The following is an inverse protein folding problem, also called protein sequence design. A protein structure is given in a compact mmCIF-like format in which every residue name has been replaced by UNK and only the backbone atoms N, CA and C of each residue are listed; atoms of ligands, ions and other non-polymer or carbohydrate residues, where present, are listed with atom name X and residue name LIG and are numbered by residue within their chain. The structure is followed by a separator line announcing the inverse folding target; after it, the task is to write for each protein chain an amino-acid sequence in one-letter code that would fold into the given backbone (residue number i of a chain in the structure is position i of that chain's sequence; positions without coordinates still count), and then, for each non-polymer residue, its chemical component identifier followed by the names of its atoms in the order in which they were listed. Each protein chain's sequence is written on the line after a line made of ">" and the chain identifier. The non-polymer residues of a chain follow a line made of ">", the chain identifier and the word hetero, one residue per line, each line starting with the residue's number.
data_IF_659837671531
#
_entry.id   IF_659837671531
#
_cell.length_a   1.000
_cell.length_b   1.000
_cell.length_c   1.000
_cell.angle_alpha   90.00
_cell.angle_beta   90.00
_cell.angle_gamma   90.00
#
_symmetry.space_group_name_H-M   'P 1'
#
loop_
_entity.id
_entity.type
_entity.pdbx_description
1 polymer ?
#
# COMPACT_ATOMS: atom_id res chain seq x y z
N UNK A 1 -10.64 27.70 5.55
CA UNK A 1 -10.67 26.30 5.73
C UNK A 1 -9.25 26.14 6.27
N UNK A 2 -9.89 25.01 7.12
CA UNK A 2 -9.15 24.16 7.65
C UNK A 2 -8.87 23.13 7.19
N UNK A 3 -7.37 22.31 6.85
CA UNK A 3 -7.24 20.79 6.23
C UNK A 3 -7.18 20.29 7.43
N UNK A 4 -7.98 19.40 7.05
CA UNK A 4 -7.96 17.92 8.04
C UNK A 4 -6.75 17.46 8.27
N UNK A 5 -5.97 17.73 8.54
CA UNK A 5 -4.08 17.45 9.05
C UNK A 5 -3.60 16.60 10.07
N UNK A 6 -3.06 15.59 10.35
CA UNK A 6 -3.15 14.93 11.69
C UNK A 6 -1.27 15.01 11.45
N UNK A 7 -0.60 15.78 12.54
CA UNK A 7 1.31 15.32 12.46
C UNK A 7 1.48 14.06 13.48
N UNK A 8 1.26 13.48 12.92
CA UNK A 8 2.11 12.18 14.01
C UNK A 8 3.47 12.24 14.77
N UNK A 9 3.27 11.70 15.90
CA UNK A 9 5.14 12.10 16.55
C UNK A 9 5.80 11.36 16.25
N UNK A 10 5.63 9.94 15.26
CA UNK A 10 6.65 9.16 14.20
C UNK A 10 5.95 9.22 12.99
N UNK A 11 6.81 9.94 12.06
CA UNK A 11 6.34 10.67 10.89
C UNK A 11 6.71 9.64 9.73
N UNK A 12 7.30 8.08 9.88
CA UNK A 12 7.68 6.88 9.39
C UNK A 12 7.37 5.76 10.01
N UNK A 13 6.91 4.47 9.63
CA UNK A 13 7.46 3.43 10.61
C UNK A 13 8.35 3.20 11.28
N UNK A 14 7.72 2.57 12.20
CA UNK A 14 8.28 2.38 13.63
C UNK A 14 9.12 1.02 13.81
N UNK A 15 10.09 0.74 14.75
CA UNK A 15 10.59 -0.65 14.46
C UNK A 15 9.63 -1.50 15.13
N UNK A 16 9.33 -2.84 13.99
CA UNK A 16 8.58 -3.93 14.57
C UNK A 16 9.53 -5.00 14.44
N UNK A 17 8.45 -5.54 15.33
CA UNK A 17 9.22 -7.21 16.16
C UNK A 17 8.23 -8.21 15.31
N UNK A 18 7.96 -8.94 14.50
CA UNK A 18 7.05 -9.52 13.29
C UNK A 18 6.95 -11.19 13.84
N UNK A 19 7.20 -11.51 14.93
CA UNK A 19 8.10 -12.89 15.55
C UNK A 19 7.89 -13.10 17.17
N UNK A 20 6.90 -12.48 17.86
CA UNK A 20 6.78 -12.38 19.21
C UNK A 20 6.25 -13.40 19.38
N UNK A 21 6.83 -14.19 20.46
CA UNK A 21 6.41 -15.52 20.96
C UNK A 21 5.04 -15.17 22.18
N UNK A 22 4.05 -15.89 22.09
CA UNK A 22 3.29 -15.95 22.70
C UNK A 22 3.08 -14.86 24.27
N UNK A 23 4.45 -15.73 25.07
CA UNK A 23 4.39 -15.37 26.74
C UNK A 23 4.97 -14.06 26.60
N UNK A 24 5.82 -13.58 25.78
CA UNK A 24 6.14 -12.16 25.65
C UNK A 24 5.12 -11.14 25.28
N UNK A 25 4.56 -11.92 24.21
CA UNK A 25 3.43 -10.42 23.42
C UNK A 25 1.89 -10.30 25.04
N UNK A 26 1.49 -11.57 25.32
CA UNK A 26 0.55 -10.88 26.56
C UNK A 26 1.38 -10.15 27.58
N UNK A 27 2.34 -10.55 28.11
CA UNK A 27 2.68 -9.52 28.69
C UNK A 27 3.31 -7.85 28.68
N UNK A 28 3.34 -7.61 26.98
CA UNK A 28 3.44 -6.44 26.36
C UNK A 28 2.43 -5.57 26.28
N UNK A 29 0.77 -7.05 26.11
CA UNK A 29 -0.39 -6.33 26.01
C UNK A 29 -1.11 -6.13 27.28
N UNK A 30 -0.87 -6.60 28.33
CA UNK A 30 -1.05 -5.80 29.53
C UNK A 30 -0.79 -4.74 30.16
N UNK A 31 0.65 -4.03 29.21
CA UNK A 31 1.19 -2.42 29.29
C UNK A 31 -0.01 -1.72 28.32
N UNK A 32 -0.40 -1.74 27.24
CA UNK A 32 -1.00 -1.67 26.32
C UNK A 32 -2.55 -1.49 27.23
N UNK A 33 -3.16 -2.67 27.58
CA UNK A 33 -4.89 -3.10 28.27
C UNK A 33 -4.73 -1.64 29.61
N UNK A 34 -3.84 -1.46 30.44
CA UNK A 34 -3.47 -0.67 31.23
C UNK A 34 -4.08 0.89 31.12
N UNK A 35 -2.83 0.95 29.47
CA UNK A 35 -3.16 2.21 29.21
C UNK A 35 -4.62 2.61 28.73
N UNK A 36 -5.27 1.41 27.94
CA UNK A 36 -6.15 1.79 26.96
C UNK A 36 -7.87 1.24 27.96
N UNK A 37 -7.49 1.29 29.40
CA UNK A 37 -8.42 0.80 30.20
C UNK A 37 -9.43 2.28 30.78
N UNK A 38 -8.12 3.15 30.67
CA UNK A 38 -9.16 4.30 30.77
C UNK A 38 -9.87 5.26 29.47
N UNK A 39 -10.12 4.88 28.21
CA UNK A 39 -10.53 5.12 27.03
C UNK A 39 -9.77 4.43 25.99
N UNK A 40 -10.43 3.80 25.60
CA UNK A 40 -10.52 3.33 23.87
C UNK A 40 -11.44 3.04 22.77
N UNK A 41 -11.22 3.46 21.67
CA UNK A 41 -12.09 3.24 20.68
C UNK A 41 -11.90 2.22 20.06
N UNK A 42 -13.08 1.56 19.37
CA UNK A 42 -12.91 0.04 18.63
C UNK A 42 -13.96 0.13 17.39
N UNK A 43 -13.22 -0.23 16.07
CA UNK A 43 -14.42 -0.51 14.92
C UNK A 43 -13.79 -2.01 14.47
N UNK A 44 -14.71 -2.86 13.89
CA UNK A 44 -14.34 -4.00 13.69
C UNK A 44 -13.68 -3.48 11.65
N UNK A 45 -12.82 -4.23 10.77
CA UNK A 45 -12.77 -4.08 9.55
C UNK A 45 -13.03 -5.41 8.84
N UNK A 46 -14.31 -5.39 7.71
CA UNK A 46 -13.30 -7.25 6.94
C UNK A 46 -12.56 -6.20 5.44
N UNK A 47 -11.76 -7.73 6.05
CA UNK A 47 -10.49 -7.76 4.72
C UNK A 47 -10.14 -8.86 4.04
N UNK A 48 -11.35 -8.83 3.12
CA UNK A 48 -11.66 -10.16 2.24
C UNK A 48 -12.07 -11.25 3.25
N UNK A 49 -13.68 -11.08 3.97
CA UNK A 49 -13.93 -11.81 4.79
C UNK A 49 -12.79 -12.17 5.89
N UNK A 50 -11.87 -11.98 6.60
CA UNK A 50 -11.31 -11.77 7.30
C UNK A 50 -11.16 -10.72 8.22
N UNK A 51 -11.90 -10.88 9.22
CA UNK A 51 -12.12 -9.81 10.48
C UNK A 51 -11.41 -9.38 11.61
N UNK A 52 -10.74 -7.86 11.30
CA UNK A 52 -9.91 -7.78 12.28
C UNK A 52 -10.57 -5.91 13.24
N UNK A 53 -10.30 -6.64 14.29
CA UNK A 53 -10.88 -5.56 15.02
C UNK A 53 -9.78 -4.42 15.60
N UNK A 54 -9.82 -3.19 15.55
CA UNK A 54 -8.58 -2.47 16.03
C UNK A 54 -9.25 -2.01 17.25
N UNK A 55 -8.26 -1.80 18.50
CA UNK A 55 -8.92 -1.03 19.76
C UNK A 55 -7.38 -0.19 20.03
N UNK A 56 -8.05 1.39 20.35
CA UNK A 56 -6.96 1.91 20.72
C UNK A 56 -6.94 3.37 21.39
N UNK A 57 -6.36 4.44 21.10
CA UNK A 57 -6.56 5.60 21.69
C UNK A 57 -6.19 6.44 21.15
N UNK A 58 -6.11 6.46 19.80
CA UNK A 58 -5.47 7.32 18.96
C UNK A 58 -6.43 7.61 18.03
N UNK A 59 -7.69 8.77 18.10
CA UNK A 59 -8.65 9.58 17.49
C UNK A 59 -8.34 9.42 15.45
N UNK A 60 -6.93 9.41 15.80
CA UNK A 60 -6.50 9.69 14.41
C UNK A 60 -6.24 8.26 13.76
N UNK A 61 -5.71 7.39 13.90
CA UNK A 61 -5.90 5.63 13.66
C UNK A 61 -7.23 5.22 13.04
N UNK A 62 -7.72 5.50 14.84
CA UNK A 62 -9.26 5.25 14.55
C UNK A 62 -10.14 5.95 13.57
N UNK A 63 -10.19 7.90 13.37
CA UNK A 63 -10.94 7.84 11.74
C UNK A 63 -10.22 6.97 10.33
N UNK A 64 -8.91 7.16 10.32
CA UNK A 64 -8.54 6.51 9.20
C UNK A 64 -8.85 4.96 9.29
N UNK A 65 -9.05 4.06 9.89
CA UNK A 65 -9.11 2.69 10.24
C UNK A 65 -10.62 2.63 8.91
N UNK A 66 -11.65 3.41 10.39
CA UNK A 66 -13.05 3.27 9.79
C UNK A 66 -13.49 4.06 8.47
N UNK A 67 -12.40 4.96 7.57
CA UNK A 67 -12.46 5.37 6.53
C UNK A 67 -12.12 4.48 5.10
N UNK A 68 -11.01 3.50 6.09
CA UNK A 68 -10.28 2.93 4.85
C UNK A 68 -10.79 1.46 4.66
N UNK A 69 -11.84 0.90 5.50
CA UNK A 69 -12.00 -0.03 5.94
C UNK A 69 -13.80 -0.81 5.26
N UNK A 70 -14.20 -1.59 5.15
CA UNK A 70 -15.68 -2.05 4.67
C UNK A 70 -15.83 -2.19 6.74
N UNK A 71 -16.54 -1.84 7.35
CA UNK A 71 -17.07 -2.51 8.41
C UNK A 71 -17.78 -4.18 8.35
N UNK A 72 -16.96 -5.08 9.36
CA UNK A 72 -17.33 -6.37 9.65
C UNK A 72 -18.87 -6.43 10.31
N UNK A 73 -19.54 -7.51 9.80
CA UNK A 73 -20.69 -7.29 10.46
C UNK A 73 -20.66 -8.11 11.93
N UNK A 74 -21.43 -7.35 12.05
CA UNK A 74 -21.66 -7.54 13.87
C UNK A 74 -21.25 -9.04 14.13
N UNK A 75 -22.22 -10.36 13.91
CA UNK A 75 -22.52 -11.38 14.31
C UNK A 75 -21.32 -12.36 13.50
N UNK A 76 -20.13 -11.45 13.13
CA UNK A 76 -19.22 -12.50 12.31
C UNK A 76 -18.12 -12.70 13.65
N UNK A 77 -17.05 -13.47 13.48
CA UNK A 77 -16.23 -13.47 14.39
C UNK A 77 -15.19 -12.60 13.70
N UNK A 78 -14.36 -12.37 15.01
CA UNK A 78 -13.12 -11.98 15.44
C UNK A 78 -12.13 -12.81 15.09
N UNK A 79 -11.47 -12.34 13.94
CA UNK A 79 -10.33 -13.78 13.53
C UNK A 79 -8.61 -12.95 14.18
N UNK A 80 -8.62 -11.64 14.60
CA UNK A 80 -7.33 -11.16 14.92
C UNK A 80 -8.02 -9.34 14.89
N UNK A 81 -6.50 -9.16 16.06
CA UNK A 81 -6.68 -7.88 16.72
C UNK A 81 -5.69 -7.24 16.21
N UNK A 82 -5.81 -5.69 16.07
CA UNK A 82 -4.46 -4.63 16.07
C UNK A 82 -4.77 -3.55 17.61
N UNK A 83 -3.85 -3.98 18.64
CA UNK A 83 -3.97 -2.96 19.73
C UNK A 83 -3.32 -1.67 19.24
N UNK A 84 -3.35 -0.33 19.28
CA UNK A 84 -2.68 0.58 19.43
C UNK A 84 -2.61 1.15 20.74
N UNK A 85 -1.50 1.97 21.56
CA UNK A 85 -1.82 2.34 22.55
C UNK A 85 -0.64 3.68 22.82
N UNK A 86 -1.28 4.54 22.71
CA UNK A 86 -0.28 5.84 23.12
C UNK A 86 -0.22 6.62 24.51
N UNK A 87 0.79 6.50 24.87
CA UNK A 87 1.67 6.71 26.21
C UNK A 87 1.78 6.29 27.00
N UNK A 88 2.28 5.12 26.57
CA UNK A 88 3.04 3.94 27.15
C UNK A 88 4.21 4.38 28.01
N UNK A 89 4.44 4.74 29.18
CA UNK A 89 5.35 4.89 29.83
C UNK A 89 6.52 3.85 29.54
N UNK A 90 7.59 4.23 30.18
CA UNK A 90 8.78 3.17 29.33
C UNK A 90 8.87 1.93 28.29
N UNK A 91 8.06 2.52 27.39
CA UNK A 91 8.12 2.12 25.84
C UNK A 91 8.65 2.92 24.80
N UNK A 92 9.52 2.98 23.76
CA UNK A 92 9.77 3.50 22.81
C UNK A 92 9.05 3.12 21.71
N UNK A 93 8.60 3.85 20.27
CA UNK A 93 7.08 3.63 19.60
C UNK A 93 8.18 2.24 18.52
N UNK A 94 7.09 2.00 18.65
CA UNK A 94 7.27 0.26 18.65
C UNK A 94 6.20 -0.64 18.05
N UNK A 95 6.25 -1.32 17.34
CA UNK A 95 5.12 -2.63 17.14
C UNK A 95 5.58 -4.12 17.01
N UNK A 96 5.08 -4.67 17.19
CA UNK A 96 4.97 -6.03 18.22
C UNK A 96 3.91 -7.02 17.08
N UNK A 97 3.94 -8.26 16.23
CA UNK A 97 3.18 -9.25 16.10
C UNK A 97 3.62 -10.67 16.48
N UNK A 98 2.37 -11.24 17.25
CA UNK A 98 2.86 -12.71 17.66
C UNK A 98 1.43 -13.42 16.75
N UNK A 99 2.51 -14.11 15.88
CA UNK A 99 1.77 -15.57 14.67
C UNK A 99 1.23 -16.64 15.52
N UNK A 100 1.37 -16.64 17.01
CA UNK A 100 0.70 -17.69 17.36
C UNK A 100 -0.56 -17.50 17.79
N UNK A 101 -1.00 -16.10 17.98
CA UNK A 101 -2.36 -15.39 18.16
C UNK A 101 -3.00 -14.48 17.43
N UNK A 102 -2.18 -14.27 15.80
CA UNK A 102 -2.96 -13.46 15.23
C UNK A 102 -2.91 -11.96 15.69
N UNK A 103 -2.49 -11.40 16.37
CA UNK A 103 -2.71 -10.20 17.19
C UNK A 103 -1.19 -9.27 17.31
N UNK A 104 -1.60 -7.86 16.92
CA UNK A 104 -0.58 -6.95 17.19
C UNK A 104 -0.84 -5.92 17.81
N UNK A 105 0.05 -5.51 17.79
CA UNK A 105 0.58 -4.30 18.87
C UNK A 105 1.23 -3.29 18.65
N UNK A 106 0.80 -1.68 19.31
CA UNK A 106 1.87 -0.71 18.79
C UNK A 106 1.74 0.57 19.69
N UNK A 107 3.08 0.64 19.78
CA UNK A 107 3.20 1.35 21.55
C UNK A 107 3.20 2.60 20.69
N UNK A 108 3.20 3.92 21.38
CA UNK A 108 3.86 5.32 20.84
C UNK A 108 3.69 5.80 19.80
N UNK A 109 2.65 5.02 19.08
CA UNK A 109 2.99 5.57 17.38
C UNK A 109 1.48 5.88 16.60
N UNK A 110 1.82 6.54 16.13
CA UNK A 110 -0.04 7.29 14.97
C UNK A 110 0.19 7.08 13.70
N UNK A 111 1.18 6.61 13.46
CA UNK A 111 1.53 6.21 11.32
C UNK A 111 0.59 5.56 11.42
N UNK A 112 -0.33 5.91 10.58
CA UNK A 112 -1.33 5.01 9.87
C UNK A 112 -1.21 3.97 8.95
N UNK A 113 0.02 4.28 8.27
CA UNK A 113 0.82 3.48 7.09
C UNK A 113 1.11 2.00 8.01
N UNK A 114 1.68 2.19 9.20
CA UNK A 114 1.94 0.70 9.35
C UNK A 114 0.86 -0.19 10.26
N UNK A 115 -0.41 0.66 10.52
CA UNK A 115 -1.12 -0.13 11.03
C UNK A 115 -2.07 -0.97 9.91
N UNK A 116 -2.22 0.10 8.80
CA UNK A 116 -3.01 -0.34 7.85
C UNK A 116 -2.07 -1.74 7.15
N UNK A 117 -0.78 -1.52 6.79
CA UNK A 117 0.17 -2.73 6.48
C UNK A 117 0.14 -4.11 6.99
N UNK A 118 0.15 -3.90 8.38
CA UNK A 118 -0.08 -4.88 9.55
C UNK A 118 -1.13 -5.08 9.28
N UNK A 119 -2.50 -4.68 9.13
CA UNK A 119 -4.00 -5.46 9.15
C UNK A 119 -4.33 -6.16 7.72
N UNK A 120 -3.31 -5.79 6.70
CA UNK A 120 -3.08 -6.17 5.15
C UNK A 120 -2.12 -7.96 5.05
N UNK A 121 -1.45 -7.62 6.40
CA UNK A 121 -0.45 -8.96 6.51
C UNK A 121 -1.10 -9.96 7.57
N UNK A 122 -1.78 -9.56 8.09
CA UNK A 122 -2.64 -10.42 9.43
C UNK A 122 -3.92 -11.30 8.85
N UNK A 123 -4.45 -10.30 8.01
CA UNK A 123 -5.34 -10.81 7.01
C UNK A 123 -4.76 -11.84 5.93
N UNK A 124 -3.51 -11.36 5.14
CA UNK A 124 -2.74 -12.21 4.47
C UNK A 124 -2.56 -13.76 5.05
N UNK A 125 -1.99 -13.50 6.22
CA UNK A 125 -1.41 -14.78 7.05
C UNK A 125 -2.28 -16.21 7.04
N UNK A 126 -3.65 -15.49 7.73
CA UNK A 126 -4.75 -15.97 7.66
C UNK A 126 -5.40 -16.55 6.49
N UNK A 127 -5.82 -15.62 5.35
CA UNK A 127 -6.16 -16.01 3.68
C UNK A 127 -5.44 -17.29 3.20
N UNK A 128 -3.98 -16.80 3.17
CA UNK A 128 -3.40 -18.51 2.53
C UNK A 128 -3.53 -19.42 2.93
N UNK A 129 -3.43 -19.29 4.33
CA UNK A 129 -3.64 -20.80 4.72
C UNK A 129 -5.31 -21.38 4.75
N UNK A 130 -6.17 -20.36 5.04
CA UNK A 130 -7.40 -21.09 5.52
C UNK A 130 -8.44 -20.92 4.23
N UNK A 131 -8.35 -19.93 3.07
CA UNK A 131 -8.92 -19.83 1.67
C UNK A 131 -7.97 -20.15 0.78
N UNK A 132 -6.93 -20.74 0.62
CA UNK A 132 -6.37 -20.53 -0.73
C UNK A 132 -6.33 -19.22 -1.15
N UNK A 133 -6.30 -17.89 -0.72
CA UNK A 133 -6.40 -16.61 -1.28
C UNK A 133 -4.73 -16.32 -1.20
N UNK A 134 -4.56 -15.55 -2.09
CA UNK A 134 -3.55 -15.04 -2.68
C UNK A 134 -3.15 -14.03 -2.79
N UNK A 135 -2.16 -12.81 -1.62
CA UNK A 135 -2.16 -11.62 -1.24
C UNK A 135 -1.12 -11.24 -1.83
N UNK A 136 -1.23 -10.00 -2.99
CA UNK A 136 -0.63 -9.51 -3.37
C UNK A 136 -0.01 -8.16 -3.11
N UNK A 137 1.20 -7.27 -2.74
CA UNK A 137 1.19 -6.02 -2.78
C UNK A 137 1.74 -5.71 -4.32
N UNK A 138 0.65 -4.74 -4.96
CA UNK A 138 0.19 -4.26 -6.27
C UNK A 138 -0.68 -3.62 -6.32
N UNK A 139 -0.51 -2.54 -7.61
CA UNK A 139 -1.40 -2.37 -7.58
C UNK A 139 -3.11 -2.98 -8.69
N UNK A 140 -4.22 -2.77 -8.50
CA UNK A 140 -5.02 -3.23 -9.70
C UNK A 140 -5.90 -1.86 -10.31
N UNK A 141 -6.05 -2.28 -11.74
CA UNK A 141 -7.08 -1.29 -12.77
C UNK A 141 -7.82 -2.16 -13.73
N UNK A 142 -8.77 -2.08 -13.56
CA UNK A 142 -9.77 -2.75 -14.85
C UNK A 142 -9.33 -1.28 -16.09
N UNK A 143 -9.56 -2.37 -17.29
CA UNK A 143 -9.22 -1.28 -18.36
C UNK A 143 -9.87 -2.30 -19.16
N UNK A 144 -11.44 -1.59 -19.92
CA UNK A 144 -12.20 -2.32 -20.38
C UNK A 144 -12.48 -3.98 -20.11
N UNK A 145 -13.10 -4.16 -18.70
CA UNK A 145 -12.91 -5.50 -18.36
C UNK A 145 -11.38 -6.72 -18.33
N UNK A 146 -10.10 -6.05 -18.65
CA UNK A 146 -9.78 -6.31 -18.22
C UNK A 146 -8.63 -6.36 -17.28
N UNK A 147 -8.06 -7.06 -16.00
CA UNK A 147 -7.96 -6.65 -14.61
C UNK A 147 -6.08 -6.85 -15.39
N UNK A 148 -5.68 -5.64 -14.64
CA UNK A 148 -3.96 -5.58 -14.65
C UNK A 148 -3.47 -5.50 -13.25
N UNK A 149 -2.36 -6.33 -13.18
CA UNK A 149 -2.13 -6.13 -11.74
C UNK A 149 -0.42 -5.91 -11.86
N UNK A 150 -0.32 -4.86 -11.27
CA UNK A 150 1.23 -3.66 -11.09
C UNK A 150 1.91 -4.15 -9.74
N UNK A 151 2.76 -5.20 -9.98
CA UNK A 151 3.94 -5.34 -8.91
C UNK A 151 5.26 -4.83 -8.86
N UNK A 152 5.53 -3.73 -8.28
CA UNK A 152 6.53 -3.27 -8.39
C UNK A 152 7.99 -2.69 -6.59
N UNK A 153 8.98 -2.94 -7.00
CA UNK A 153 9.67 -2.66 -5.92
C UNK A 153 9.10 -0.62 -5.71
N UNK A 154 9.48 -0.68 -4.60
CA UNK A 154 9.54 0.93 -4.32
C UNK A 154 9.86 2.11 -4.89
N UNK A 155 9.76 2.97 -5.71
CA UNK A 155 10.50 3.88 -6.58
C UNK A 155 10.64 3.75 -8.14
N UNK A 156 10.21 2.27 -8.30
CA UNK A 156 9.62 1.80 -10.06
C UNK A 156 8.88 2.39 -10.34
N UNK A 157 8.06 3.63 -10.23
CA UNK A 157 6.56 4.10 -10.75
C UNK A 157 5.32 2.85 -10.72
N UNK A 158 4.73 2.05 -9.76
CA UNK A 158 3.74 2.00 -9.77
C UNK A 158 2.69 2.72 -9.71
N UNK A 159 2.65 3.68 -8.99
CA UNK A 159 1.75 4.31 -9.29
C UNK A 159 1.33 5.32 -9.77
N UNK A 160 2.10 5.64 -10.38
CA UNK A 160 2.59 6.63 -11.59
C UNK A 160 1.72 5.65 -13.31
N UNK A 161 2.06 4.67 -13.46
CA UNK A 161 1.50 3.47 -14.40
C UNK A 161 -0.17 3.44 -13.84
N UNK A 162 -0.14 2.75 -12.85
CA UNK A 162 -1.69 2.70 -12.55
C UNK A 162 -2.93 3.51 -12.52
N UNK A 163 -1.74 4.75 -12.28
CA UNK A 163 -2.79 6.37 -12.21
C UNK A 163 -3.17 6.49 -13.92
N UNK A 164 -2.05 6.39 -15.13
CA UNK A 164 -2.36 6.28 -15.95
C UNK A 164 -3.24 5.54 -16.83
N UNK A 165 -3.48 4.35 -16.03
CA UNK A 165 -4.63 3.38 -16.73
C UNK A 165 -5.89 3.64 -15.96
N UNK A 166 -5.78 4.34 -14.53
CA UNK A 166 -7.35 4.72 -14.04
C UNK A 166 -7.58 6.09 -15.01
N UNK A 167 -7.10 6.77 -15.07
CA UNK A 167 -7.19 8.26 -16.60
C UNK A 167 -7.70 7.70 -17.48
N UNK A 168 -7.31 6.89 -18.43
CA UNK A 168 -8.00 6.16 -19.59
C UNK A 168 -9.64 5.70 -19.61
N UNK A 169 -10.47 6.28 -20.45
CA UNK A 169 -11.77 6.63 -20.40
C UNK A 169 -12.48 5.35 -19.71
N UNK A 170 -12.44 4.21 -20.15
CA UNK A 170 -12.13 3.29 -20.07
C UNK A 170 -11.58 2.35 -18.75
N UNK A 171 -10.95 2.91 -17.89
CA UNK A 171 -9.88 2.41 -16.57
C UNK A 171 -10.75 2.41 -15.77
N UNK A 172 -10.63 1.79 -14.67
CA UNK A 172 -11.93 1.93 -13.77
C UNK A 172 -10.85 1.20 -12.29
N UNK A 173 -11.20 1.54 -11.31
CA UNK A 173 -9.97 1.91 -9.81
C UNK A 173 -10.36 0.64 -9.09
N UNK A 174 -9.78 -0.51 -9.28
CA UNK A 174 -9.85 -1.78 -8.51
C UNK A 174 -9.01 -1.03 -6.98
N UNK A 175 -7.99 -1.18 -6.63
CA UNK A 175 -7.01 -0.42 -6.05
C UNK A 175 -5.31 0.03 -6.38
N UNK A 176 -5.08 0.47 -5.69
CA UNK A 176 -3.31 1.33 -5.32
C UNK A 176 -2.38 0.58 -4.94
N UNK A 177 -2.71 -0.71 -4.30
CA UNK A 177 -1.61 -0.93 -3.30
C UNK A 177 -1.52 -2.54 -2.81
N UNK A 178 -2.84 -3.30 -2.81
CA UNK A 178 -3.13 -4.74 -2.08
C UNK A 178 -4.38 -5.02 -3.11
N UNK A 179 -4.24 -6.56 -3.77
CA UNK A 179 -4.92 -7.10 -4.20
C UNK A 179 -5.12 -8.65 -3.87
N UNK A 180 -6.43 -9.37 -3.25
CA UNK A 180 -6.16 -10.54 -3.17
C UNK A 180 -7.26 -11.17 -4.37
N UNK A 181 -6.55 -12.54 -4.80
CA UNK A 181 -6.84 -13.47 -5.46
C UNK A 181 -7.12 -14.77 -4.78
N UNK A 182 -8.63 -15.29 -5.08
CA UNK A 182 -9.05 -16.90 -4.48
C UNK A 182 -9.02 -17.50 -5.18
N UNK A 183 -7.95 -18.25 -5.46
CA UNK A 183 -7.54 -19.49 -6.32
C UNK A 183 -8.38 -20.45 -6.59
N UNK A 184 -9.42 -20.69 -5.61
CA UNK A 184 -10.25 -21.67 -5.49
C UNK A 184 -11.57 -21.04 -6.27
N UNK A 185 -11.99 -20.05 -6.06
CA UNK A 185 -12.60 -19.04 -6.95
C UNK A 185 -12.29 -19.22 -8.37
N UNK A 186 -11.60 -19.16 -8.90
CA UNK A 186 -10.59 -18.91 -9.92
C UNK A 186 -10.76 -20.61 -10.60
N UNK A 187 -10.67 -21.57 -10.10
CA UNK A 187 -10.34 -22.49 -10.60
C UNK A 187 -12.10 -23.05 -11.09
N UNK A 188 -13.68 -22.39 -10.00
CA UNK A 188 -14.78 -22.92 -9.96
C UNK A 188 -14.77 -21.90 -11.40
N UNK A 189 -14.31 -20.63 -11.66
CA UNK A 189 -15.09 -19.61 -12.66
C UNK A 189 -13.97 -19.89 -14.06
N UNK A 190 -12.88 -20.74 -13.87
CA UNK A 190 -11.84 -20.94 -15.05
C UNK A 190 -11.42 -19.61 -15.14
N UNK A 191 -11.09 -18.83 -14.58
CA UNK A 191 -10.46 -17.34 -14.57
C UNK A 191 -10.36 -16.66 -12.99
N UNK A 192 -9.06 -16.08 -12.83
CA UNK A 192 -8.83 -15.09 -11.46
C UNK A 192 -9.36 -13.91 -11.53
N UNK A 193 -10.13 -13.25 -10.36
CA UNK A 193 -10.58 -12.10 -10.06
C UNK A 193 -9.74 -11.67 -9.00
N UNK A 194 -9.18 -10.30 -9.10
CA UNK A 194 -8.87 -9.71 -8.35
C UNK A 194 -9.69 -8.98 -7.17
N UNK A 195 -9.44 -8.92 -6.07
CA UNK A 195 -10.40 -7.75 -5.47
C UNK A 195 -9.20 -7.13 -4.55
N UNK A 196 -9.68 -5.86 -4.15
CA UNK A 196 -9.36 -5.48 -3.02
C UNK A 196 -10.31 -5.18 -1.81
N UNK A 197 -9.32 -5.15 -0.42
CA UNK A 197 -9.95 -5.00 1.04
C UNK A 197 -10.35 -3.59 1.14
N UNK A 198 -9.04 -2.69 0.60
CA UNK A 198 -9.47 -1.36 0.77
C UNK A 198 -10.70 -0.64 0.05
N UNK A 199 -11.20 0.43 1.49
CA UNK A 199 -12.39 0.96 0.77
C UNK A 199 -11.86 2.15 0.06
N UNK A 200 -10.70 2.90 0.82
CA UNK A 200 -10.17 3.98 0.24
C UNK A 200 -8.64 4.20 -0.23
N UNK A 201 -8.10 5.03 -0.86
CA UNK A 201 -6.61 4.88 -1.41
C UNK A 201 -5.89 5.17 -0.18
N UNK A 202 -4.61 5.27 -0.09
CA UNK A 202 -3.97 5.73 0.96
C UNK A 202 -2.52 6.61 0.15
N UNK A 203 -2.73 7.80 -0.06
CA UNK A 203 -2.22 8.15 -1.50
C UNK A 203 -0.90 9.14 -1.07
N UNK A 204 0.19 8.98 -1.44
CA UNK A 204 1.09 10.39 -1.19
C UNK A 204 0.93 11.45 -1.91
N UNK A 205 0.75 12.25 -0.77
CA UNK A 205 0.32 13.78 -1.60
C UNK A 205 1.12 14.44 -2.18
N UNK A 206 2.24 13.87 -2.73
CA UNK A 206 3.38 14.79 -3.34
C UNK A 206 3.29 14.26 -4.98
N UNK A 207 2.18 13.56 -5.06
CA UNK A 207 1.56 13.36 -6.41
C UNK A 207 0.56 14.60 -7.21
N UNK A 208 0.31 15.57 -6.08
CA UNK A 208 -0.32 16.90 -6.50
C UNK A 208 0.52 17.65 -7.17
N UNK A 209 2.22 17.40 -7.09
CA UNK A 209 2.98 18.37 -7.64
C UNK A 209 2.61 18.23 -9.21
N UNK A 210 2.23 16.94 -9.96
CA UNK A 210 2.15 16.55 -11.23
C UNK A 210 1.25 16.38 -11.66
N UNK A 211 0.11 16.13 -10.59
CA UNK A 211 -1.63 16.41 -11.21
C UNK A 211 -1.80 17.73 -10.22
N UNK A 212 -1.87 18.97 -10.56
CA UNK A 212 -2.61 19.92 -9.53
C UNK A 212 -4.20 20.17 -9.43
N UNK A 213 -5.01 18.68 -9.94
CA UNK A 213 -6.48 18.53 -9.43
C UNK A 213 -6.42 18.00 -8.11
N UNK A 214 -5.57 17.13 -8.12
CA UNK A 214 -5.52 16.26 -6.43
C UNK A 214 -5.89 17.66 -5.30
N UNK A 215 -5.33 18.58 -5.51
CA UNK A 215 -5.24 19.64 -4.55
C UNK A 215 -6.78 19.83 -3.87
N UNK A 216 -7.72 19.70 -4.67
CA UNK A 216 -9.11 20.20 -4.22
C UNK A 216 -9.40 18.96 -3.37
N UNK A 217 -8.83 17.47 -3.93
CA UNK A 217 -9.17 15.78 -3.64
C UNK A 217 -8.84 15.97 -1.98
N UNK A 218 -7.46 16.18 -2.09
CA UNK A 218 -6.91 16.78 -0.76
C UNK A 218 -7.21 17.30 0.34
N UNK A 219 -7.77 18.35 0.32
CA UNK A 219 -8.25 19.45 1.15
C UNK A 219 -9.32 19.25 1.17
N UNK A 220 -10.33 18.25 0.91
CA UNK A 220 -11.59 17.78 1.42
C UNK A 220 -11.42 16.21 1.96
N UNK A 221 -10.07 16.06 2.15
CA UNK A 221 -9.86 14.48 2.53
C UNK A 221 -8.97 14.69 4.38
N UNK A 222 -8.89 13.32 4.49
CA UNK A 222 -8.07 13.44 6.06
C UNK A 222 -7.09 12.62 5.47
N UNK A 223 -5.44 14.25 5.66
CA UNK A 223 -4.24 14.12 5.88
C UNK A 223 -3.44 13.85 6.81
N UNK A 224 -2.32 13.11 6.49
CA UNK A 224 -1.42 12.80 7.73
C UNK A 224 0.25 13.41 7.42
N UNK A 225 0.48 14.23 8.27
CA UNK A 225 1.98 14.79 8.39
C UNK A 225 2.18 15.58 7.27
N UNK A 226 0.95 16.18 6.05
CA UNK A 226 1.03 17.47 5.34
C UNK A 226 2.03 18.56 5.89
N UNK A 227 3.06 19.27 5.37
CA UNK A 227 3.17 20.55 5.51
C UNK A 227 2.58 22.14 5.79
N UNK A 228 2.59 22.16 7.10
CA UNK A 228 1.89 23.58 7.12
C UNK A 228 2.68 24.71 7.38
N UNK A 229 3.82 24.76 7.28
CA UNK A 229 5.06 25.71 7.41
C UNK A 229 6.06 25.68 6.26
N UNK A 230 6.29 26.26 5.90
CA UNK A 230 7.55 27.00 5.06
C UNK A 230 9.16 26.15 5.92
N UNK A 231 8.95 26.49 6.76
CA UNK A 231 10.49 26.09 7.54
C UNK A 231 10.72 24.32 7.91
N UNK A 232 9.33 23.92 7.92
CA UNK A 232 9.21 22.17 7.99
C UNK A 232 8.88 21.98 6.65
N UNK A 233 9.47 22.66 5.65
CA UNK A 233 9.82 21.85 4.08
C UNK A 233 11.42 21.12 4.04
N UNK A 234 11.33 19.93 3.66
CA UNK A 234 13.01 19.05 3.61
C UNK A 234 13.37 19.32 2.46
N UNK A 235 12.60 20.17 1.29
CA UNK A 235 12.82 20.19 0.03
C UNK A 235 13.80 21.92 -0.22
N UNK A 236 14.60 22.33 0.61
CA UNK A 236 14.67 24.09 0.44
C UNK A 236 15.96 24.14 0.47
N UNK A 237 16.13 24.69 -1.32
CA UNK A 237 17.46 25.25 -2.41
C UNK A 237 17.20 26.65 -2.35
N UNK A 238 18.23 27.27 -2.28
CA UNK A 238 18.39 28.86 -3.26
C UNK A 238 17.20 30.14 -2.83
N UNK A 239 17.47 31.48 -3.45
CA UNK A 239 17.05 32.09 -3.35
C UNK A 239 15.50 32.45 -3.58
N UNK A 240 15.12 31.53 -3.94
CA UNK A 240 13.50 31.11 -3.72
C UNK A 240 13.14 29.90 -3.26
N UNK A 241 13.78 28.82 -2.98
CA UNK A 241 14.20 28.11 -1.71
C UNK A 241 13.12 26.72 -2.15
N UNK A 242 12.58 26.47 -3.34
CA UNK A 242 11.88 24.88 -3.46
C UNK A 242 12.89 24.36 -4.61
N UNK A 243 13.46 23.17 -3.82
CA UNK A 243 14.31 22.80 -4.86
C UNK A 243 13.67 21.76 -6.17
N UNK A 244 12.08 21.40 -5.84
CA UNK A 244 10.79 20.74 -6.55
C UNK A 244 10.31 21.51 -7.31
N UNK A 245 10.13 22.96 -7.63
CA UNK A 245 10.19 23.99 -8.44
C UNK A 245 10.62 24.61 -9.29
N UNK A 246 10.66 25.26 -10.44
CA UNK A 246 10.98 25.78 -10.86
C UNK A 246 11.08 27.56 -10.44
N UNK A 247 11.47 27.57 -9.00
CA UNK A 247 11.87 29.19 -8.57
C UNK A 247 10.23 29.92 -7.44
N UNK A 248 9.33 28.92 -7.42
CA UNK A 248 8.41 29.23 -7.03
C UNK A 248 7.59 28.20 -5.70
N UNK A 249 7.50 28.65 -4.51
CA UNK A 249 6.89 27.97 -3.42
C UNK A 249 5.63 28.32 -2.99
N UNK A 250 4.79 27.34 -2.95
CA UNK A 250 3.07 27.73 -3.11
C UNK A 250 2.89 28.57 -1.34
N UNK A 251 4.11 28.29 -0.85
CA UNK A 251 3.86 29.47 0.70
C UNK A 251 4.24 30.93 0.44
N UNK A 252 5.12 30.78 -0.81
CA UNK A 252 5.34 32.86 -1.18
C UNK A 252 4.10 32.70 -2.39
N UNK A 253 3.20 31.79 -2.60
CA UNK A 253 2.07 32.39 -3.77
C UNK A 253 0.53 32.12 -2.44
N UNK A 254 1.20 32.20 -1.09
CA UNK A 254 -0.30 32.81 -0.12
C UNK A 254 -0.71 31.04 0.05
N UNK A 255 -0.25 30.05 -0.36
CA UNK A 255 -1.12 28.57 0.14
C UNK A 255 -0.70 28.46 1.61
N UNK A 256 -1.44 28.09 2.82
CA UNK A 256 -1.32 27.36 3.82
C UNK A 256 -0.82 26.23 4.17
N UNK A 257 -0.64 25.52 3.27
CA UNK A 257 0.22 23.97 2.95
C UNK A 257 0.55 23.48 1.81
N UNK A 258 1.58 22.92 1.90
CA UNK A 258 2.57 22.24 0.83
C UNK A 258 2.01 20.65 0.66
N UNK A 259 1.74 20.27 -0.01
CA UNK A 259 1.43 18.92 -0.59
C UNK A 259 2.70 17.69 -0.84
N UNK A 260 3.67 18.66 -1.50
CA UNK A 260 4.55 17.65 -1.83
C UNK A 260 6.16 17.86 -0.82
N UNK A 261 6.34 19.12 0.04
CA UNK A 261 6.79 19.60 1.60
C UNK A 261 8.09 18.49 2.13
N UNK A 262 6.61 16.88 2.17
CA UNK A 262 7.23 15.85 3.07
C UNK A 262 6.75 14.75 2.03
N UNK A 263 7.80 14.05 1.85
CA UNK A 263 7.68 13.15 0.85
C UNK A 263 6.59 12.22 1.07
N UNK A 264 6.46 12.10 2.19
CA UNK A 264 5.86 10.54 3.25
C UNK A 264 4.47 11.76 3.76
N UNK A 265 4.10 12.57 3.56
CA UNK A 265 3.14 13.09 3.56
C UNK A 265 1.51 12.62 2.92
N UNK A 266 0.76 11.99 3.36
CA UNK A 266 -0.92 10.95 2.95
C UNK A 266 -1.50 11.88 2.94
N UNK A 267 -2.75 11.03 1.95
CA UNK A 267 -3.81 11.66 1.97
C UNK A 267 -5.05 10.35 2.04
N UNK A 268 -6.15 10.05 3.18
CA UNK A 268 -6.67 9.13 2.79
C UNK A 268 -8.05 9.38 1.91
N UNK A 269 -7.95 8.92 0.70
CA UNK A 269 -9.13 9.11 -0.91
C UNK A 269 -9.88 8.01 -0.80
N UNK A 270 -11.42 8.84 -0.68
CA UNK A 270 -12.06 7.65 -1.06
C UNK A 270 -11.89 7.36 -2.61
N UNK A 271 -12.66 6.13 -2.86
CA UNK A 271 -12.06 5.48 -4.87
C UNK A 271 -13.00 6.91 -5.27
N UNK A 272 -14.12 6.89 -5.02
CA UNK A 272 -15.55 7.40 -5.58
C UNK A 272 -15.11 8.83 -5.90
N UNK A 273 -14.24 9.20 -4.99
CA UNK A 273 -13.70 10.98 -5.35
C UNK A 273 -12.81 10.86 -5.91
N UNK A 274 -11.49 10.05 -6.57
CA UNK A 274 -11.07 10.58 -7.75
C UNK A 274 -11.07 10.61 -8.71
N UNK A 275 -11.95 10.04 -9.52
CA UNK A 275 -12.46 9.91 -10.88
C UNK A 275 -13.90 9.91 -10.90
N UNK A 276 -14.62 9.52 -9.98
CA UNK A 276 -16.11 9.87 -10.03
C UNK A 276 -16.59 7.87 -9.52
N UNK A 277 -17.79 8.02 -9.16
CA UNK A 277 -18.43 6.56 -8.73
C UNK A 277 -18.64 5.30 -9.68
N UNK A 278 -18.18 6.05 -11.44
CA UNK A 278 -18.17 4.90 -12.37
C UNK A 278 -17.37 4.78 -12.35
N UNK A 279 -16.18 5.28 -12.12
CA UNK A 279 -14.27 4.89 -12.44
C UNK A 279 -13.99 3.84 -10.97
N UNK A 280 -15.08 3.51 -10.51
CA UNK A 280 -14.59 2.52 -9.30
C UNK A 280 -14.96 0.91 -9.72
N UNK A 281 -14.36 0.19 -9.26
CA UNK A 281 -14.72 -1.34 -9.42
C UNK A 281 -14.27 -2.21 -8.23
N UNK A 282 -15.33 -2.72 -7.90
CA UNK A 282 -14.85 -3.53 -6.37
C UNK A 282 -13.83 -4.87 -6.99
N UNK A 283 -14.05 -5.25 -8.30
CA UNK A 283 -13.29 -6.67 -8.58
C UNK A 283 -12.87 -5.95 -10.49
N UNK A 284 -11.84 -7.10 -10.48
CA UNK A 284 -11.49 -7.12 -12.30
C UNK A 284 -11.03 -8.49 -12.27
N UNK A 285 -10.79 -8.53 -13.56
CA UNK A 285 -10.60 -10.45 -14.16
C UNK A 285 -9.24 -10.17 -14.78
N UNK A 286 -8.35 -10.83 -14.12
CA UNK A 286 -6.98 -11.01 -14.32
C UNK A 286 -6.90 -11.54 -15.46
N UNK A 287 -5.74 -10.17 -16.29
CA UNK A 287 -5.47 -10.83 -17.65
C UNK A 287 -3.85 -10.43 -18.01
N UNK A 288 -3.55 -9.25 -16.94
CA UNK A 288 -2.25 -9.38 -16.94
C UNK A 288 -1.33 -8.94 -15.45
N UNK A 289 -0.53 -9.98 -15.42
CA UNK A 289 0.91 -9.27 -14.37
C UNK A 289 2.07 -8.75 -15.03
N UNK A 290 2.06 -7.44 -14.68
CA UNK A 290 3.03 -6.36 -15.25
C UNK A 290 4.24 -6.53 -13.66
N UNK A 291 5.09 -6.87 -14.03
CA UNK A 291 6.49 -6.31 -12.92
C UNK A 291 7.04 -5.42 -13.51
N UNK A 292 7.47 -4.49 -12.50
CA UNK A 292 8.39 -3.13 -12.66
C UNK A 292 10.19 -3.19 -12.41
N UNK A 293 10.89 -3.07 -13.12
CA UNK A 293 12.13 -2.90 -12.61
C UNK A 293 12.95 -1.62 -13.36
N UNK A 294 13.47 -1.12 -12.36
CA UNK A 294 14.45 -0.23 -12.67
C UNK A 294 15.50 0.03 -12.64
N UNK A 295 16.50 -0.37 -14.47
CA UNK A 295 18.04 0.22 -14.24
C UNK A 295 18.31 0.47 -15.43
N UNK A 296 19.56 0.90 -15.54
CA UNK A 296 20.16 1.22 -17.22
C UNK A 296 20.80 0.54 -17.97
N UNK A 297 20.94 -1.12 -17.63
CA UNK A 297 21.16 -2.23 -18.57
C UNK A 297 20.11 -3.16 -19.05
N UNK A 298 19.19 -3.38 -18.43
CA UNK A 298 18.22 -3.97 -18.84
C UNK A 298 17.38 -3.95 -20.02
N UNK A 299 16.63 -4.97 -20.85
CA UNK A 299 15.97 -4.43 -22.11
C UNK A 299 14.59 -3.93 -21.33
N UNK A 300 13.73 -2.90 -21.94
CA UNK A 300 12.34 -2.40 -21.57
C UNK A 300 10.82 -2.98 -21.56
N UNK A 301 11.36 -4.53 -22.32
CA UNK A 301 10.59 -4.79 -21.72
C UNK A 301 11.04 -6.42 -22.41
N UNK A 302 10.39 -7.58 -21.17
CA UNK A 302 10.43 -9.43 -21.43
C UNK A 302 9.05 -9.66 -20.84
N UNK A 303 9.02 -10.77 -21.56
CA UNK A 303 7.95 -11.29 -21.57
C UNK A 303 8.26 -12.62 -20.93
N UNK A 304 7.37 -12.65 -19.83
CA UNK A 304 8.19 -14.03 -18.79
C UNK A 304 7.33 -15.13 -18.88
N UNK A 305 7.62 -16.17 -18.89
CA UNK A 305 6.48 -17.21 -18.38
C UNK A 305 6.53 -17.33 -17.22
N UNK A 306 6.24 -18.93 -16.21
CA UNK A 306 6.54 -18.73 -15.06
C UNK A 306 7.15 -19.06 -14.05
N UNK A 307 8.05 -19.67 -14.74
CA UNK A 307 9.59 -19.88 -13.85
C UNK A 307 10.29 -18.84 -13.82
N UNK A 308 10.28 -17.86 -15.06
CA UNK A 308 11.44 -16.69 -15.03
C UNK A 308 10.06 -15.66 -13.93
N UNK A 309 9.65 -15.82 -13.96
CA UNK A 309 8.14 -14.53 -13.56
C UNK A 309 8.71 -15.16 -11.74
N UNK A 310 8.66 -16.51 -11.26
CA UNK A 310 8.97 -16.56 -10.15
C UNK A 310 10.39 -16.29 -9.81
N UNK A 311 11.15 -16.27 -10.77
CA UNK A 311 12.53 -16.13 -10.05
C UNK A 311 12.71 -14.88 -9.27
N UNK A 312 12.13 -13.81 -10.73
CA UNK A 312 12.03 -12.38 -10.53
C UNK A 312 11.52 -11.82 -9.28
N UNK A 313 10.36 -12.58 -9.17
CA UNK A 313 9.50 -12.71 -7.58
C UNK A 313 10.22 -12.96 -6.56
N UNK A 314 10.77 -14.48 -6.58
CA UNK A 314 11.67 -14.75 -5.29
C UNK A 314 12.57 -13.81 -4.80
N UNK A 315 13.52 -13.27 -6.03
CA UNK A 315 14.60 -12.84 -5.59
C UNK A 315 14.54 -11.44 -5.09
N UNK A 316 13.42 -10.51 -5.52
CA UNK A 316 12.56 -9.52 -5.08
C UNK A 316 14.13 -8.37 -5.22
N UNK A 317 14.62 -8.60 -6.38
CA UNK A 317 15.61 -7.71 -6.35
C UNK A 317 15.59 -6.55 -6.61
N UNK A 318 16.16 -5.38 -6.02
CA UNK A 318 15.61 -4.05 -6.38
C UNK A 318 17.01 -2.87 -6.08
N UNK A 319 16.92 -1.84 -7.06
CA UNK A 319 17.92 -0.52 -6.09
C UNK A 319 16.90 0.34 -5.16
N UNK A 320 17.86 0.41 -4.24
CA UNK A 320 17.35 1.05 -3.03
C UNK A 320 17.44 2.73 -3.81
N UNK A 321 16.60 3.82 -3.99
CA UNK A 321 16.73 5.03 -4.64
C UNK A 321 16.48 6.15 -3.71
N UNK A 322 16.94 7.40 -3.82
CA UNK A 322 15.88 8.21 -3.09
C UNK A 322 14.98 8.48 -2.75
N UNK A 323 14.45 8.88 -1.61
CA UNK A 323 13.83 8.61 -1.00
C UNK A 323 12.90 7.67 -0.71
N UNK A 324 13.53 6.08 -0.94
CA UNK A 324 13.22 4.95 -0.41
C UNK A 324 14.09 4.51 0.42
N UNK A 325 14.42 4.10 1.91
CA UNK A 325 15.19 3.94 3.34
C UNK A 325 16.13 4.84 3.37
N UNK A 326 16.88 4.57 4.11
CA UNK A 326 18.16 5.41 4.62
C UNK A 326 19.15 5.78 3.54
N UNK A 327 19.58 7.34 3.75
CA UNK A 327 20.16 8.20 2.19
C UNK A 327 21.55 6.84 2.42
N UNK A 328 22.41 6.24 3.16
CA UNK A 328 23.61 5.54 3.47
C UNK A 328 23.52 4.31 2.35
N UNK A 329 22.12 3.85 2.52
CA UNK A 329 21.58 2.36 1.67
C UNK A 329 21.24 3.25 -0.31
N UNK A 330 21.11 4.19 -0.34
CA UNK A 330 20.72 4.88 -1.51
C UNK A 330 22.21 4.22 -2.68
N UNK A 331 21.44 3.59 -3.57
CA UNK A 331 22.52 3.12 -4.92
C UNK A 331 22.81 1.74 -4.33
N UNK A 332 22.72 1.05 -3.90
CA UNK A 332 22.57 -0.51 -3.46
C UNK A 332 21.52 -1.48 -3.65
N UNK A 333 22.12 -2.13 -3.64
CA UNK A 333 20.82 -3.44 -4.46
C UNK A 333 20.52 -3.95 -2.92
N UNK A 334 18.87 -4.26 -3.19
CA UNK A 334 18.35 -5.12 -1.67
C UNK A 334 17.37 -6.07 -2.34
N UNK A 335 16.79 -6.97 -1.67
CA UNK A 335 15.73 -7.72 -1.66
C UNK A 335 14.44 -7.75 -0.55
N UNK A 336 13.79 -7.74 -1.47
CA UNK A 336 12.13 -7.95 -1.02
C UNK A 336 11.65 -9.39 -1.65
N UNK A 337 11.53 -10.69 -1.28
CA UNK A 337 10.60 -11.44 -2.13
C UNK A 337 9.38 -11.03 -2.08
N UNK A 338 8.88 -11.61 -3.31
CA UNK A 338 7.88 -11.31 -3.84
C UNK A 338 6.89 -9.82 -3.67
N UNK A 339 7.98 -9.04 -3.96
CA UNK A 339 7.89 -7.65 -3.22
C UNK A 339 6.96 -6.99 -2.33
N UNK A 340 6.62 -8.00 -1.10
CA UNK A 340 5.60 -8.03 -0.59
C UNK A 340 5.82 -7.99 0.89
N UNK A 341 6.76 -6.81 1.81
CA UNK A 341 7.23 -6.73 2.87
C UNK A 341 6.21 -6.99 4.47
N UNK A 342 5.16 -6.73 3.83
CA UNK A 342 4.15 -7.16 4.53
C UNK A 342 3.45 -8.15 4.90
N UNK A 343 3.47 -9.35 4.20
CA UNK A 343 3.57 -10.73 4.47
C UNK A 343 4.45 -10.86 6.05
N UNK A 344 3.43 -10.87 7.19
CA UNK A 344 4.01 -11.43 8.70
C UNK A 344 4.25 -12.76 8.53
N UNK A 345 3.61 -14.04 7.54
CA UNK A 345 3.98 -15.26 7.62
C UNK A 345 4.22 -15.42 6.32
N UNK A 346 5.69 -15.89 5.90
CA UNK A 346 5.90 -15.74 4.49
C UNK A 346 6.14 -17.01 4.10
N UNK A 347 5.34 -18.09 3.26
CA UNK A 347 5.96 -19.44 3.05
C UNK A 347 5.95 -19.22 1.63
N UNK A 348 7.29 -19.43 1.09
CA UNK A 348 7.64 -18.98 0.00
C UNK A 348 7.25 -19.95 -1.26
N UNK A 349 6.88 -21.44 -0.60
CA UNK A 349 6.29 -22.36 -1.53
C UNK A 349 5.08 -22.38 -1.93
N UNK A 350 3.99 -21.55 -1.16
CA UNK A 350 2.94 -21.34 -0.99
C UNK A 350 2.82 -19.70 -2.40
N UNK A 351 3.71 -19.10 -1.97
CA UNK A 351 3.92 -18.15 -2.37
C UNK A 351 3.79 -18.16 -4.18
N UNK A 352 5.05 -18.82 -4.56
CA UNK A 352 5.44 -19.88 -5.97
C UNK A 352 4.44 -20.32 -6.46
N UNK A 353 3.34 -21.21 -5.61
CA UNK A 353 1.99 -22.25 -6.00
C UNK A 353 1.09 -21.22 -6.76
N UNK A 354 0.83 -20.31 -5.76
CA UNK A 354 0.24 -19.01 -6.34
C UNK A 354 0.33 -18.27 -7.62
N UNK A 355 1.75 -17.86 -7.85
CA UNK A 355 2.19 -17.41 -8.93
C UNK A 355 1.96 -17.78 -10.37
N UNK A 356 2.90 -19.44 -9.40
CA UNK A 356 2.82 -20.33 -11.04
C UNK A 356 1.61 -20.88 -11.40
N UNK A 357 0.37 -20.93 -10.76
CA UNK A 357 -1.13 -21.25 -11.20
C UNK A 357 -1.29 -20.12 -11.76
N UNK A 358 -1.01 -18.40 -11.34
CA UNK A 358 -1.93 -17.47 -12.09
C UNK A 358 -1.12 -17.72 -13.69
N UNK A 359 -0.18 -17.87 -13.80
CA UNK A 359 0.95 -17.50 -14.79
C UNK A 359 0.36 -18.79 -16.28
N UNK A 360 0.42 -19.96 -15.44
CA UNK A 360 0.47 -21.38 -16.38
C UNK A 360 -1.02 -21.57 -16.63
N UNK A 361 -1.83 -21.67 -15.49
CA UNK A 361 -3.03 -22.51 -15.59
C UNK A 361 -3.75 -21.51 -15.48
N UNK A 362 -4.22 -20.15 -15.34
CA UNK A 362 -5.26 -19.15 -15.72
C UNK A 362 -4.48 -18.41 -17.06
N UNK A 363 -3.16 -18.72 -17.11
CA UNK A 363 -3.06 -18.30 -18.73
C UNK A 363 -2.79 -16.50 -18.59
N UNK A 364 -2.38 -16.01 -17.23
CA UNK A 364 -2.68 -14.63 -17.19
C UNK A 364 -0.98 -14.52 -17.38
N UNK A 365 -0.73 -12.95 -18.74
CA UNK A 365 0.45 -12.92 -19.16
C UNK A 365 0.99 -12.10 -18.27
N UNK A 366 2.29 -12.17 -18.41
CA UNK A 366 3.71 -11.64 -17.19
C UNK A 366 4.41 -11.47 -18.43
N UNK A 367 4.86 -10.12 -17.75
CA UNK A 367 5.73 -8.81 -18.13
C UNK A 367 6.25 -8.46 -17.28
N UNK A 368 7.58 -8.26 -17.70
CA UNK A 368 8.66 -6.93 -16.99
C UNK A 368 9.16 -6.29 -17.75
N UNK A 369 8.89 -5.44 -17.28
CA UNK A 369 9.14 -3.69 -18.06
C UNK A 369 10.10 -2.65 -17.23
N UNK A 370 11.31 -2.33 -18.05
CA UNK A 370 12.73 -1.70 -17.49
C UNK A 370 11.61 -0.14 -17.47
N UNK A 371 11.71 0.61 -15.95
CA UNK A 371 11.52 1.88 -16.27
C UNK A 371 12.37 2.93 -15.84
N UNK A 372 13.43 2.31 -15.83
CA UNK A 372 14.58 2.69 -16.04
C UNK A 372 15.77 3.42 -17.45
N UNK A 373 15.08 3.12 -18.43
CA UNK A 373 15.29 2.89 -19.82
C UNK A 373 14.44 3.68 -20.96
N UNK A 374 12.75 3.37 -20.73
CA UNK A 374 11.42 3.31 -20.68
C UNK A 374 11.03 4.40 -20.22
N UNK A 375 9.92 5.74 -21.11
CA UNK A 375 10.12 6.76 -20.71
C UNK A 375 8.36 6.15 -20.25
N UNK A 376 7.67 6.83 -19.69
CA UNK A 376 6.53 6.78 -18.82
C UNK A 376 5.19 6.50 -20.04
N UNK A 377 5.21 7.19 -20.74
CA UNK A 377 4.64 7.04 -22.24
C UNK A 377 4.45 5.84 -22.89
N UNK A 378 6.18 5.21 -23.48
CA UNK A 378 6.36 4.08 -23.76
C UNK A 378 6.11 2.59 -22.68
N UNK A 379 6.23 3.13 -21.44
CA UNK A 379 5.81 1.82 -20.29
C UNK A 379 4.53 1.73 -20.48
N UNK A 380 3.69 2.67 -20.57
CA UNK A 380 2.48 2.49 -20.62
C UNK A 380 1.86 2.31 -21.78
N UNK A 381 2.27 2.43 -22.77
CA UNK A 381 1.85 2.21 -24.02
C UNK A 381 2.29 0.06 -24.16
N UNK A 382 3.14 -0.42 -23.90
CA UNK A 382 3.42 -1.23 -23.84
C UNK A 382 2.59 -2.26 -22.97
N UNK A 383 1.89 -1.93 -21.96
CA UNK A 383 0.77 -2.50 -20.95
C UNK A 383 -0.42 -2.35 -21.88
N UNK A 384 -0.62 -1.07 -22.57
CA UNK A 384 -1.91 -1.28 -23.16
C UNK A 384 -1.77 -2.13 -24.41
N UNK A 385 -0.94 -2.50 -25.17
CA UNK A 385 -0.25 -3.47 -26.24
C UNK A 385 -0.60 -5.31 -25.33
N UNK A 386 0.41 -5.19 -24.43
CA UNK A 386 0.02 -6.34 -23.67
C UNK A 386 -1.21 -7.31 -23.53
N UNK A 387 -2.32 -6.01 -23.08
CA UNK A 387 -3.64 -5.96 -22.92
C UNK A 387 -5.00 -6.19 -24.13
N UNK A 388 -4.04 -5.39 -25.31
CA UNK A 388 -5.28 -5.85 -26.25
C UNK A 388 -4.73 -7.22 -26.66
N UNK A 389 -3.44 -7.50 -26.71
CA UNK A 389 -3.39 -9.31 -26.77
C UNK A 389 -3.96 -10.02 -26.14
N UNK A 390 -4.34 -9.83 -25.00
CA UNK A 390 -5.11 -10.71 -24.09
C UNK A 390 -6.16 -11.66 -24.13
#
# INVERSE_FOLDING_TARGET
>A
MTLDNYVTASTTRVKGDKNVPRDKFEHLKEAAERKLASHSLRSRANLNGINIEFQGNSKHQYDFWTLNWHEAPQASPIHSRIISAIGVEGHEPSAFYCPETHESLFFNTEYYGQCKSWALGMAAAILEQTKNTHSIHGACVDVGGKGVIIVAPTGTGKTTQAFKLMELPEGRIVGDDWVNIDHSEGERLGYLIGKQPEKSLYMRTETQLNKPWLRKIFDESKCENVVMNKKNCEFTQGPTGCKLTTQRCVFDDGYQWCYYAFGNSRALVPRERLFGKEKVADEAKIRLLVLLRRDEKSPEVVKLDSDEAIQVLRNGEYMIRPGAGPKELWGKISNEPWFNPYLLHLDHARQEGFFRRMISSFEVRCILLNTGVETVEGTHSRILSALESC
#
